data_IF_222704120291
#
_entry.id   IF_222704120291
#
_cell.length_a   1.000
_cell.length_b   1.000
_cell.length_c   1.000
_cell.angle_alpha   90.00
_cell.angle_beta   90.00
_cell.angle_gamma   90.00
#
_symmetry.space_group_name_H-M   'P 1'
#
loop_
_entity.id
_entity.type
_entity.pdbx_description
1 polymer ?
#
# COMPACT_ATOMS: atom_id res chain seq x y z
N UNK A 1 -10.62 5.42 17.18
CA UNK A 1 -11.12 4.95 17.76
C UNK A 1 -13.07 5.46 18.00
N UNK A 2 -13.20 6.36 18.08
CA UNK A 2 -14.39 7.46 18.12
C UNK A 2 -15.45 6.80 16.77
N UNK A 3 -14.73 6.93 15.83
CA UNK A 3 -14.72 7.03 14.07
C UNK A 3 -15.14 5.82 13.92
N UNK A 4 -14.76 4.70 14.43
CA UNK A 4 -14.79 2.94 14.49
C UNK A 4 -15.81 2.79 15.02
N UNK A 5 -17.15 3.23 15.69
CA UNK A 5 -17.96 2.80 15.91
C UNK A 5 -19.36 3.27 15.43
N UNK A 6 -19.32 3.77 14.34
CA UNK A 6 -20.63 3.81 13.57
C UNK A 6 -20.62 3.49 12.22
N UNK A 7 -20.97 2.24 11.95
CA UNK A 7 -21.34 1.36 10.66
C UNK A 7 -21.95 1.97 9.86
N UNK A 8 -22.90 2.94 10.14
CA UNK A 8 -23.34 3.63 9.13
C UNK A 8 -21.90 4.56 8.10
N UNK A 9 -21.02 5.01 8.45
CA UNK A 9 -19.85 4.98 8.13
C UNK A 9 -19.35 4.40 7.17
N UNK A 10 -19.34 3.33 7.27
CA UNK A 10 -18.54 1.87 6.97
C UNK A 10 -19.59 1.99 5.73
N UNK A 11 -20.53 1.67 5.98
CA UNK A 11 -21.77 1.27 4.83
C UNK A 11 -21.42 2.47 3.56
N UNK A 12 -21.31 3.36 3.85
CA UNK A 12 -20.90 4.87 3.14
C UNK A 12 -20.26 4.18 2.06
N UNK A 13 -18.64 4.15 3.38
CA UNK A 13 -17.56 3.50 2.37
C UNK A 13 -17.70 2.37 1.28
N UNK A 14 -18.29 1.24 1.84
CA UNK A 14 -18.72 0.42 0.87
C UNK A 14 -19.16 0.30 -0.49
N UNK A 15 -20.40 1.72 -0.21
CA UNK A 15 -21.25 1.61 -1.84
C UNK A 15 -20.62 2.78 -2.17
N UNK A 16 -19.45 3.83 -1.65
CA UNK A 16 -18.22 4.81 -2.55
C UNK A 16 -17.32 3.87 -3.24
N UNK A 17 -17.04 2.91 -2.75
CA UNK A 17 -16.04 1.74 -3.64
C UNK A 17 -16.44 1.29 -4.28
N UNK A 18 -17.51 0.71 -4.41
CA UNK A 18 -18.48 0.19 -5.54
C UNK A 18 -18.72 0.96 -6.65
N UNK A 19 -19.45 2.00 -6.66
CA UNK A 19 -19.32 3.07 -7.57
C UNK A 19 -17.83 3.22 -8.02
N UNK A 20 -16.77 3.46 -7.25
CA UNK A 20 -15.50 3.69 -7.68
C UNK A 20 -15.20 2.70 -8.64
N UNK A 21 -15.03 1.17 -8.37
CA UNK A 21 -14.92 -0.26 -9.23
C UNK A 21 -15.88 -0.18 -10.63
N UNK A 22 -16.96 0.46 -10.37
CA UNK A 22 -18.32 0.36 -11.53
C UNK A 22 -17.30 1.47 -12.33
N UNK A 23 -17.57 2.71 -11.83
CA UNK A 23 -16.65 4.10 -13.34
C UNK A 23 -15.31 3.40 -13.77
N UNK A 24 -14.74 3.19 -12.87
CA UNK A 24 -13.31 2.79 -13.66
C UNK A 24 -13.74 1.05 -13.97
N UNK A 25 -14.84 0.57 -14.65
CA UNK A 25 -14.53 -0.97 -15.40
C UNK A 25 -13.86 -2.03 -14.51
N UNK A 26 -13.60 -1.54 -13.38
CA UNK A 26 -12.87 -2.99 -12.66
C UNK A 26 -14.13 -3.71 -11.80
N UNK A 27 -15.27 -3.67 -11.93
CA UNK A 27 -16.23 -5.01 -11.14
C UNK A 27 -15.84 -6.13 -11.68
N UNK A 28 -15.25 -6.41 -12.65
CA UNK A 28 -14.99 -7.58 -13.57
C UNK A 28 -13.84 -8.47 -13.04
N UNK A 29 -12.74 -7.66 -11.97
CA UNK A 29 -11.58 -7.61 -11.36
C UNK A 29 -12.15 -7.61 -9.71
N UNK A 30 -12.35 -6.66 -9.06
CA UNK A 30 -12.46 -6.72 -7.82
C UNK A 30 -14.32 -6.29 -7.31
N UNK A 31 -14.47 -6.92 -6.00
CA UNK A 31 -15.76 -6.52 -5.32
C UNK A 31 -15.73 -6.09 -4.48
N UNK A 32 -16.60 -5.39 -3.43
CA UNK A 32 -16.85 -5.22 -1.84
C UNK A 32 -18.64 -5.66 -1.89
N UNK A 33 -18.27 -5.97 -0.50
CA UNK A 33 -20.18 -6.70 0.02
C UNK A 33 -21.38 -6.05 -0.25
N UNK A 34 -22.46 -6.18 -1.17
CA UNK A 34 -23.34 -5.53 -0.94
C UNK A 34 -24.08 -4.72 0.70
N UNK A 35 -24.26 -4.00 0.79
CA UNK A 35 -24.70 -3.39 2.06
C UNK A 35 -26.62 -3.73 2.33
N UNK A 36 -26.86 -4.76 3.45
CA UNK A 36 -28.47 -4.44 3.49
C UNK A 36 -28.57 -3.72 4.30
N UNK A 37 -29.25 -2.57 3.91
CA UNK A 37 -29.43 -1.22 5.04
C UNK A 37 -30.02 -1.11 5.65
N UNK A 38 -31.69 -1.90 5.50
CA UNK A 38 -32.61 -2.13 5.94
C UNK A 38 -32.77 -3.37 7.35
N UNK A 39 -30.88 -4.26 7.05
CA UNK A 39 -30.66 -4.68 8.34
C UNK A 39 -29.76 -4.16 9.02
N UNK A 40 -29.29 -2.91 8.78
CA UNK A 40 -28.01 -2.15 9.09
C UNK A 40 -28.54 -1.03 10.12
N UNK A 41 -27.46 -0.55 10.83
CA UNK A 41 -27.69 0.05 12.08
C UNK A 41 -26.24 0.89 12.23
N UNK A 42 -26.57 1.57 13.41
CA UNK A 42 -25.26 2.64 13.57
C UNK A 42 -24.29 1.65 14.42
N UNK A 43 -24.36 0.14 15.09
CA UNK A 43 -24.10 -0.60 15.83
C UNK A 43 -24.14 -2.23 14.71
N UNK A 44 -24.74 -2.38 14.37
CA UNK A 44 -24.58 -3.54 13.34
C UNK A 44 -24.50 -3.00 11.80
N UNK A 45 -23.39 -3.96 11.35
CA UNK A 45 -23.41 -3.59 9.95
C UNK A 45 -23.93 -5.20 8.98
N UNK A 46 -24.74 -5.47 7.99
CA UNK A 46 -25.30 -6.62 7.63
C UNK A 46 -24.77 -6.21 6.05
N UNK A 47 -24.60 -7.37 5.99
CA UNK A 47 -23.68 -7.13 4.21
C UNK A 47 -23.96 -8.53 2.95
N UNK A 48 -23.13 -8.62 1.83
CA UNK A 48 -23.25 -9.64 1.70
C UNK A 48 -22.44 -10.61 1.84
N UNK A 49 -22.56 -12.14 1.72
CA UNK A 49 -21.49 -13.17 2.25
C UNK A 49 -20.80 -13.08 0.77
N UNK A 50 -19.67 -13.04 0.81
CA UNK A 50 -18.51 -13.37 -0.27
C UNK A 50 -17.84 -14.75 0.18
N UNK A 51 -18.15 -15.61 -1.30
CA UNK A 51 -16.84 -16.55 -0.87
C UNK A 51 -15.61 -16.94 -1.82
N UNK A 52 -14.55 -17.16 -0.79
CA UNK A 52 -13.47 -17.37 -1.49
C UNK A 52 -12.18 -17.37 0.42
N UNK A 53 -11.38 -17.43 -0.14
CA UNK A 53 -9.80 -17.47 0.30
C UNK A 53 -9.33 -16.30 0.92
N UNK A 54 -8.79 -16.21 2.60
CA UNK A 54 -7.93 -14.79 2.04
C UNK A 54 -7.03 -14.82 1.60
N UNK A 55 -6.39 -13.85 1.29
CA UNK A 55 -4.70 -13.69 0.16
C UNK A 55 -3.83 -13.87 1.16
N UNK A 56 -4.17 -14.17 2.28
CA UNK A 56 -3.17 -14.37 3.38
C UNK A 56 -3.22 -15.99 3.25
N UNK A 57 -3.95 -17.00 2.92
CA UNK A 57 -3.85 -18.00 2.80
C UNK A 57 -3.38 -18.67 1.66
N UNK A 58 -1.83 -18.57 1.26
CA UNK A 58 -0.99 -19.05 0.31
C UNK A 58 -1.16 -20.49 -0.15
N UNK A 59 -1.32 -21.72 0.83
CA UNK A 59 -1.23 -22.52 0.11
C UNK A 59 -2.86 -22.93 -0.35
N UNK A 60 -4.07 -22.57 -0.09
CA UNK A 60 -5.29 -22.30 -0.71
C UNK A 60 -5.33 -21.85 -1.87
N UNK A 61 -4.98 -20.41 -1.78
CA UNK A 61 -4.61 -19.49 -3.31
C UNK A 61 -4.02 -20.35 -4.44
N UNK A 62 -2.73 -21.42 -4.31
CA UNK A 62 -1.41 -21.63 -5.03
C UNK A 62 -2.75 -22.72 -5.79
N UNK A 63 -3.94 -23.43 -4.85
CA UNK A 63 -4.74 -24.58 -5.40
C UNK A 63 -6.23 -24.00 -6.50
N UNK A 64 -6.56 -22.60 -6.08
CA UNK A 64 -7.21 -21.94 -6.93
C UNK A 64 -7.24 -21.80 -8.08
N UNK A 65 -5.52 -20.80 -8.43
CA UNK A 65 -5.49 -20.09 -9.22
C UNK A 65 -4.13 -20.49 -9.96
N UNK A 66 -3.91 -20.51 -11.28
CA UNK A 66 -2.19 -20.97 -11.82
C UNK A 66 -1.44 -19.66 -11.46
N UNK A 67 -2.26 -18.52 -11.16
CA UNK A 67 -1.23 -17.25 -10.90
C UNK A 67 -1.68 -16.32 -9.71
N UNK A 68 -1.32 -16.60 -8.54
CA UNK A 68 -1.18 -16.53 -7.02
C UNK A 68 -0.76 -14.35 -7.43
N UNK A 69 0.12 -14.62 -8.03
CA UNK A 69 0.66 -13.21 -8.28
C UNK A 69 -0.15 -12.27 -8.76
N UNK A 70 -0.71 -12.44 -10.19
CA UNK A 70 -1.91 -11.50 -11.01
C UNK A 70 -3.15 -11.18 -10.21
N UNK A 71 -3.66 -12.21 -8.83
CA UNK A 71 -4.19 -11.90 -8.05
C UNK A 71 -3.89 -10.65 -7.19
N UNK A 72 -2.56 -11.09 -6.35
CA UNK A 72 -1.99 -9.57 -5.53
C UNK A 72 -1.66 -8.37 -6.47
N UNK A 73 -1.34 -8.55 -7.50
CA UNK A 73 -1.10 -7.05 -8.55
C UNK A 73 -2.80 -6.86 -9.46
N UNK A 74 -3.76 -7.28 -9.33
CA UNK A 74 -5.15 -6.59 -9.02
C UNK A 74 -4.89 -6.07 -7.94
N UNK A 75 -5.04 -6.69 -6.38
CA UNK A 75 -5.58 -6.16 -5.48
C UNK A 75 -5.09 -5.04 -5.22
N UNK A 76 -3.54 -4.91 -5.66
CA UNK A 76 -2.66 -3.29 -4.98
C UNK A 76 -2.87 -2.52 -6.34
N UNK A 77 -3.66 -2.57 -7.48
CA UNK A 77 -3.91 -1.83 -8.31
C UNK A 77 -5.44 -1.27 -7.97
N UNK A 78 -6.42 -2.06 -7.58
CA UNK A 78 -7.54 -1.72 -7.19
C UNK A 78 -7.30 -0.67 -5.97
N UNK A 79 -6.43 -1.34 -4.79
CA UNK A 79 -6.27 -0.47 -3.75
C UNK A 79 -5.70 0.69 -4.14
N UNK A 80 -4.75 1.14 -4.77
CA UNK A 80 -4.33 2.22 -5.27
C UNK A 80 -5.05 2.92 -5.80
N UNK A 81 -5.85 2.32 -6.91
CA UNK A 81 -6.85 3.41 -7.59
C UNK A 81 -8.00 4.02 -6.36
N UNK A 82 -8.58 3.50 -5.80
CA UNK A 82 -9.39 3.43 -4.44
C UNK A 82 -8.74 4.68 -3.80
N UNK A 83 -7.37 4.81 -3.41
CA UNK A 83 -6.87 6.05 -2.35
C UNK A 83 -7.20 6.94 -3.31
N UNK A 84 -7.27 7.38 -4.62
CA UNK A 84 -7.26 8.91 -5.48
C UNK A 84 -8.58 9.09 -5.47
N UNK A 85 -9.62 8.12 -5.82
CA UNK A 85 -10.97 7.93 -6.38
C UNK A 85 -11.76 7.87 -5.37
N UNK A 86 -11.77 7.56 -4.00
CA UNK A 86 -12.63 7.09 -3.43
C UNK A 86 -12.83 8.96 -2.32
N UNK A 87 -13.55 9.35 -1.63
CA UNK A 87 -13.34 10.14 -0.74
C UNK A 87 -12.67 9.91 0.86
N UNK A 88 -12.98 8.85 0.85
CA UNK A 88 -12.20 8.19 1.69
C UNK A 88 -11.68 6.66 1.67
N UNK A 89 -10.66 6.56 1.83
CA UNK A 89 -9.55 5.56 1.59
C UNK A 89 -9.26 4.37 2.65
N UNK A 90 -9.81 3.31 2.07
CA UNK A 90 -9.39 2.26 3.12
C UNK A 90 -8.20 1.91 3.59
N UNK A 91 -7.88 1.97 4.75
CA UNK A 91 -6.72 2.45 5.30
C UNK A 91 -6.39 1.65 6.04
N UNK A 92 -7.16 0.23 6.30
CA UNK A 92 -6.62 -1.30 6.87
C UNK A 92 -7.17 -2.00 5.86
N UNK A 93 -6.53 -2.34 4.53
CA UNK A 93 -6.30 -3.37 3.36
C UNK A 93 -4.93 -3.75 4.35
N UNK A 94 -5.05 -4.61 5.31
CA UNK A 94 -4.00 -5.82 5.44
C UNK A 94 -5.23 -7.09 4.78
N UNK A 95 -3.79 -7.87 4.08
CA UNK A 95 -4.37 -9.21 3.12
C UNK A 95 -5.62 -10.03 3.43
N UNK A 96 -5.64 -10.06 5.40
CA UNK A 96 -6.79 -10.60 5.93
C UNK A 96 -8.31 -10.38 5.38
N UNK A 97 -8.50 -9.23 5.05
CA UNK A 97 -9.60 -8.29 4.48
C UNK A 97 -9.62 -8.39 2.54
N UNK A 98 -8.85 -8.78 2.47
CA UNK A 98 -8.74 -9.07 0.73
C UNK A 98 -8.60 -10.71 0.46
N UNK A 99 -9.53 -10.90 -0.10
CA UNK A 99 -9.89 -12.31 -0.21
C UNK A 99 -9.87 -12.60 -1.96
N UNK A 100 -9.60 -13.43 -2.57
CA UNK A 100 -9.82 -14.65 -3.54
C UNK A 100 -10.81 -14.94 -3.64
N UNK A 101 -12.22 -14.73 -4.56
CA UNK A 101 -13.20 -14.99 -4.74
C UNK A 101 -13.39 -16.32 -5.20
N UNK A 102 -14.42 -17.11 -4.91
CA UNK A 102 -14.33 -18.35 -6.45
C UNK A 102 -14.76 -17.88 -7.46
N UNK A 103 -15.33 -16.81 -8.00
CA UNK A 103 -15.25 -16.26 -9.89
C UNK A 103 -13.88 -15.83 -10.16
N UNK A 104 -13.05 -15.47 -9.53
CA UNK A 104 -11.96 -14.68 -10.05
C UNK A 104 -11.69 -13.40 -9.40
N UNK A 105 -12.54 -13.15 -8.73
CA UNK A 105 -12.67 -11.23 -8.46
C UNK A 105 -11.77 -11.36 -6.77
N UNK A 106 -11.21 -10.25 -6.71
CA UNK A 106 -10.40 -9.46 -5.73
C UNK A 106 -11.94 -9.11 -4.28
N UNK A 107 -12.01 -9.74 -3.71
CA UNK A 107 -12.83 -9.48 -2.55
C UNK A 107 -12.60 -8.23 -1.34
N UNK A 108 -12.73 -7.24 -1.26
CA UNK A 108 -12.60 -6.59 -0.37
C UNK A 108 -13.24 -6.52 0.78
N UNK A 109 -13.45 -6.56 1.87
CA UNK A 109 -14.27 -7.08 3.14
C UNK A 109 -14.57 -5.85 4.20
N UNK A 110 -13.64 -5.49 4.81
CA UNK A 110 -14.00 -4.55 5.42
C UNK A 110 -13.79 -2.83 4.89
N UNK A 111 -14.19 -1.91 5.75
CA UNK A 111 -13.64 -0.22 4.98
C UNK A 111 -14.02 0.58 6.47
N UNK A 112 -13.82 0.29 7.59
CA UNK A 112 -13.98 0.62 9.43
C UNK A 112 -13.13 1.84 9.60
N UNK A 113 -11.95 1.83 9.04
CA UNK A 113 -10.60 2.53 8.85
C UNK A 113 -10.40 3.60 7.79
N UNK A 114 -11.11 4.37 7.52
CA UNK A 114 -11.14 5.66 6.28
C UNK A 114 -10.36 6.58 6.84
N UNK A 115 -9.31 7.42 6.35
CA UNK A 115 -8.25 8.25 6.43
C UNK A 115 -8.83 9.03 4.97
N UNK A 116 -8.45 10.97 4.72
CA UNK A 116 -8.38 11.24 3.46
C UNK A 116 -7.65 11.75 3.15
N UNK A 117 -7.22 11.71 2.09
CA UNK A 117 -5.54 12.11 1.54
C UNK A 117 -5.98 13.19 0.69
N UNK A 118 -5.14 14.33 1.36
CA UNK A 118 -5.67 15.83 0.52
C UNK A 118 -5.09 15.31 -1.16
N UNK A 119 -5.56 15.60 -2.88
CA UNK A 119 -4.83 15.62 -3.59
C UNK A 119 -3.47 16.21 -3.44
N UNK A 120 -3.32 17.11 -2.86
CA UNK A 120 -1.85 17.64 -2.69
C UNK A 120 -0.76 16.75 -2.19
N UNK A 121 -1.17 16.09 -0.45
CA UNK A 121 -0.22 15.15 0.13
C UNK A 121 -0.18 13.75 -0.56
N UNK A 122 -1.33 13.67 -1.26
CA UNK A 122 -1.20 12.32 -2.36
C UNK A 122 -0.32 12.87 -4.01
N UNK A 123 -0.03 13.93 -4.47
CA UNK A 123 1.34 13.88 -5.53
C UNK A 123 2.17 14.10 -5.09
N UNK A 124 2.89 14.45 -3.71
CA UNK A 124 4.11 14.60 -2.94
C UNK A 124 4.43 13.06 -2.66
N UNK A 125 3.36 12.26 -1.93
CA UNK A 125 3.70 10.82 -1.74
C UNK A 125 3.76 10.18 -2.88
N UNK A 126 3.07 10.42 -4.35
CA UNK A 126 3.55 9.90 -5.46
C UNK A 126 5.11 9.98 -6.29
N UNK A 127 5.49 11.00 -5.87
CA UNK A 127 6.78 11.65 -6.01
C UNK A 127 7.72 11.02 -4.65
N UNK A 128 7.20 10.73 -3.77
CA UNK A 128 8.31 10.38 -2.41
C UNK A 128 8.40 9.11 -3.22
N UNK A 129 7.49 7.89 -3.22
CA UNK A 129 7.44 6.41 -3.23
C UNK A 129 7.93 6.41 -4.61
N UNK A 130 7.91 7.07 -6.22
CA UNK A 130 8.70 7.31 -7.21
C UNK A 130 10.10 7.54 -7.16
N UNK A 131 10.89 8.23 -5.64
CA UNK A 131 11.75 8.38 -5.67
C UNK A 131 12.78 7.92 -5.20
N UNK A 132 12.24 6.78 -4.03
CA UNK A 132 12.86 5.48 -3.25
C UNK A 132 13.18 4.23 -4.65
N UNK A 133 12.27 4.41 -5.74
CA UNK A 133 12.82 3.22 -6.08
C UNK A 133 13.81 3.77 -7.41
N UNK A 134 14.02 5.05 -7.77
CA UNK A 134 15.20 5.58 -8.51
C UNK A 134 16.09 6.51 -7.74
N UNK A 135 16.28 5.81 -6.31
CA UNK A 135 17.66 6.47 -5.53
C UNK A 135 17.64 8.02 -5.56
N UNK A 136 16.50 8.89 -6.02
CA UNK A 136 16.47 10.40 -6.23
C UNK A 136 16.09 10.89 -4.97
N UNK A 137 17.23 11.35 -4.19
CA UNK A 137 16.87 11.96 -2.64
C UNK A 137 16.91 13.29 -2.90
N UNK A 138 17.01 14.22 -3.52
CA UNK A 138 16.58 15.55 -3.69
C UNK A 138 14.89 15.55 -3.65
N UNK A 139 14.23 14.33 -4.97
CA UNK A 139 13.04 14.64 -5.17
C UNK A 139 12.36 14.26 -4.34
N UNK A 140 12.81 13.20 -3.56
CA UNK A 140 12.65 12.34 -1.85
C UNK A 140 12.23 13.56 -1.17
N UNK A 141 13.77 14.15 -0.52
CA UNK A 141 13.39 15.47 0.09
C UNK A 141 12.39 16.34 -0.14
N UNK A 142 12.58 17.14 -1.71
CA UNK A 142 11.45 17.94 -1.68
C UNK A 142 9.78 17.35 -1.36
N UNK A 143 9.64 15.99 -1.99
CA UNK A 143 8.30 15.34 -1.72
C UNK A 143 8.06 15.45 0.00
N UNK A 144 8.74 14.95 0.63
CA UNK A 144 8.51 15.04 2.27
C UNK A 144 8.43 16.31 2.99
N UNK A 145 8.76 17.41 2.34
CA UNK A 145 8.90 18.76 3.29
C UNK A 145 7.68 19.26 2.40
N UNK A 146 7.06 18.56 1.15
CA UNK A 146 5.63 18.92 1.03
C UNK A 146 4.75 18.63 1.36
N UNK A 147 4.68 17.29 1.72
CA UNK A 147 4.08 16.62 2.41
C UNK A 147 4.26 16.64 4.12
N UNK A 148 5.20 16.98 5.05
CA UNK A 148 5.10 17.49 5.91
C UNK A 148 4.64 18.84 6.38
N UNK A 149 3.99 18.74 7.50
CA UNK A 149 3.54 20.01 7.91
C UNK A 149 4.88 21.06 9.01
N UNK A 150 5.77 22.21 8.32
CA UNK A 150 6.93 22.59 9.20
C UNK A 150 6.60 24.14 9.12
N UNK A 151 7.28 24.81 10.36
CA UNK A 151 6.96 26.13 10.01
C UNK A 151 8.51 26.64 10.25
N UNK A 152 9.17 25.53 9.90
CA UNK A 152 10.95 26.31 9.47
C UNK A 152 11.39 26.13 8.11
N UNK A 153 11.89 26.69 7.70
CA UNK A 153 12.75 27.24 6.03
C UNK A 153 13.34 25.00 6.56
N UNK A 154 13.69 24.05 5.60
CA UNK A 154 14.31 23.06 5.68
C UNK A 154 15.03 23.38 4.58
N UNK A 155 16.38 22.87 5.13
CA UNK A 155 17.51 22.75 3.95
C UNK A 155 17.32 21.52 3.08
N UNK A 156 16.69 21.44 1.92
CA UNK A 156 16.23 20.08 1.04
C UNK A 156 17.61 19.58 0.57
N UNK A 157 18.46 20.50 0.68
CA UNK A 157 19.91 19.82 0.22
C UNK A 157 20.64 19.21 1.48
N UNK A 158 20.71 19.60 2.45
CA UNK A 158 20.66 18.74 3.81
C UNK A 158 19.90 17.71 3.99
N UNK A 159 18.78 17.81 4.13
CA UNK A 159 17.83 16.98 4.39
C UNK A 159 17.85 15.46 2.94
N UNK A 160 18.22 15.66 2.17
CA UNK A 160 18.59 14.83 0.91
C UNK A 160 19.62 14.52 1.27
N UNK A 161 20.98 15.13 1.49
CA UNK A 161 22.19 14.00 2.05
C UNK A 161 21.83 13.01 3.05
N UNK A 162 20.68 13.88 4.70
CA UNK A 162 20.80 12.82 5.35
C UNK A 162 19.65 11.54 5.14
N UNK A 163 18.75 11.56 3.91
CA UNK A 163 17.88 10.62 3.49
C UNK A 163 19.45 9.84 2.45
N UNK A 164 19.75 10.16 1.64
CA UNK A 164 20.96 9.01 1.04
C UNK A 164 21.84 8.42 2.13
N UNK A 165 22.87 9.22 2.59
CA UNK A 165 22.99 8.21 4.46
C UNK A 165 22.36 6.99 4.71
N UNK A 166 21.15 7.76 5.23
CA UNK A 166 19.73 6.47 5.57
C UNK A 166 19.78 5.21 4.74
N UNK A 167 19.32 5.85 3.75
CA UNK A 167 19.54 4.65 2.63
C UNK A 167 20.28 3.65 2.36
N UNK A 168 21.74 3.79 2.38
CA UNK A 168 23.00 3.91 1.74
C UNK A 168 23.66 2.75 3.23
N UNK A 169 23.46 3.30 4.54
CA UNK A 169 23.45 2.37 5.55
C UNK A 169 23.12 1.14 5.81
N UNK A 170 21.21 1.45 5.09
CA UNK A 170 21.15 0.18 5.02
C UNK A 170 21.03 -1.37 4.41
N UNK A 171 21.65 -0.65 2.78
CA UNK A 171 22.02 -1.50 1.47
C UNK A 171 23.39 -2.29 2.11
N UNK A 172 24.12 -1.91 2.80
CA UNK A 172 25.76 -2.33 3.43
C UNK A 172 25.01 -3.24 4.50
N UNK A 173 23.73 -2.90 5.30
CA UNK A 173 23.18 -4.17 6.25
C UNK A 173 22.82 -4.94 5.23
N UNK A 174 21.97 -5.05 4.37
CA UNK A 174 21.71 -6.19 3.50
C UNK A 174 22.24 -6.84 2.72
N UNK A 175 23.73 -6.52 2.21
CA UNK A 175 24.55 -7.63 1.74
C UNK A 175 25.28 -8.41 2.44
N UNK A 176 25.78 -7.61 3.60
CA UNK A 176 26.21 -8.51 4.80
C UNK A 176 25.41 -9.82 5.50
N UNK A 177 24.25 -9.78 5.76
CA UNK A 177 22.98 -10.72 5.82
C UNK A 177 22.68 -11.76 4.70
N UNK A 178 23.07 -11.28 3.34
CA UNK A 178 23.02 -12.21 2.69
C UNK A 178 23.84 -12.89 2.07
N UNK A 179 25.28 -12.14 2.53
CA UNK A 179 26.62 -12.94 2.34
C UNK A 179 26.67 -14.07 3.77
N UNK A 180 25.59 -14.18 4.73
CA UNK A 180 26.19 -14.38 5.77
C UNK A 180 24.74 -15.82 5.78
N UNK A 181 23.96 -15.70 5.20
CA UNK A 181 22.90 -16.87 4.85
C UNK A 181 23.36 -17.61 3.79
N UNK A 182 23.88 -17.66 2.57
CA UNK A 182 24.57 -18.11 2.10
C UNK A 182 25.40 -19.24 2.20
N UNK A 183 25.79 -19.31 3.68
CA UNK A 183 26.57 -20.42 4.38
C UNK A 183 26.42 -21.21 5.33
N UNK A 184 25.12 -20.98 5.44
CA UNK A 184 24.25 -22.10 5.75
C UNK A 184 23.48 -23.25 5.36
N UNK A 185 23.23 -24.68 5.88
CA UNK A 185 22.88 -26.04 5.08
C UNK A 185 21.18 -26.19 5.90
N UNK A 186 20.54 -26.01 4.96
CA UNK A 186 19.09 -26.68 5.18
C UNK A 186 17.94 -26.06 5.71
N UNK A 187 16.96 -25.44 4.71
CA UNK A 187 15.91 -25.88 4.65
C UNK A 187 14.97 -24.77 4.01
N UNK A 188 14.72 -24.64 2.36
CA UNK A 188 14.40 -23.86 1.63
C UNK A 188 12.99 -22.84 2.62
N UNK A 189 11.93 -23.54 3.39
CA UNK A 189 10.91 -22.97 4.04
C UNK A 189 11.33 -22.23 4.75
N UNK A 190 12.28 -22.80 5.75
CA UNK A 190 12.50 -21.63 7.21
C UNK A 190 13.61 -20.85 6.85
N UNK A 191 14.50 -21.07 5.94
CA UNK A 191 15.36 -19.95 5.20
C UNK A 191 14.37 -19.10 4.94
N UNK A 192 13.33 -18.80 4.09
CA UNK A 192 12.52 -18.06 3.33
C UNK A 192 11.79 -17.35 4.54
N UNK A 193 11.76 -18.35 5.28
CA UNK A 193 10.51 -17.48 6.73
C UNK A 193 11.44 -16.67 7.61
N UNK A 194 12.60 -16.97 7.56
CA UNK A 194 13.59 -16.58 8.53
C UNK A 194 13.80 -14.69 7.82
N UNK A 195 14.85 -15.12 6.16
CA UNK A 195 14.73 -13.61 5.83
C UNK A 195 13.66 -12.43 4.87
N UNK A 196 12.42 -13.33 5.28
CA UNK A 196 11.16 -12.75 5.17
C UNK A 196 11.11 -12.11 7.11
N UNK A 197 11.26 -12.36 7.97
CA UNK A 197 11.17 -12.07 9.01
C UNK A 197 12.27 -10.86 9.44
N UNK A 198 13.55 -10.94 8.96
CA UNK A 198 15.05 -10.45 9.05
C UNK A 198 14.54 -9.05 8.20
N UNK A 199 14.24 -9.13 7.04
CA UNK A 199 13.56 -7.96 6.18
C UNK A 199 12.20 -7.28 7.06
N UNK A 200 11.48 -7.57 7.05
CA UNK A 200 10.03 -7.13 7.86
C UNK A 200 10.80 -5.78 9.07
N UNK A 201 12.03 -6.70 10.25
CA UNK A 201 12.35 -5.87 10.99
C UNK A 201 12.99 -4.75 10.23
N UNK A 202 14.23 -4.80 9.37
CA UNK A 202 14.73 -3.69 8.42
C UNK A 202 13.99 -2.42 7.64
N UNK A 203 12.43 -3.30 7.25
CA UNK A 203 12.03 -1.75 6.62
C UNK A 203 11.25 -1.43 7.47
N UNK A 204 10.36 -1.76 8.67
CA UNK A 204 9.87 -1.15 9.97
C UNK A 204 11.05 0.08 10.62
N UNK A 205 12.21 -0.91 10.84
CA UNK A 205 13.19 0.11 11.25
C UNK A 205 13.75 1.67 10.00
N UNK A 206 13.72 0.92 8.83
CA UNK A 206 13.76 2.52 7.62
C UNK A 206 12.21 3.27 7.64
N UNK A 207 11.51 2.57 8.29
CA UNK A 207 10.16 3.83 8.25
C UNK A 207 10.20 4.48 9.43
N UNK A 208 10.92 4.08 10.41
CA UNK A 208 11.33 4.55 11.53
C UNK A 208 11.90 6.05 11.55
N UNK A 209 13.38 5.50 10.97
CA UNK A 209 14.37 6.50 10.40
C UNK A 209 14.12 7.59 9.77
N UNK A 210 13.63 7.34 8.64
CA UNK A 210 12.89 7.96 7.78
C UNK A 210 11.93 8.95 8.60
N UNK A 211 10.76 8.71 9.53
CA UNK A 211 10.41 9.66 10.39
C UNK A 211 11.37 10.27 11.20
N UNK A 212 11.59 9.72 11.96
CA UNK A 212 12.84 10.67 12.82
C UNK A 212 13.90 11.34 12.53
N UNK A 213 14.20 11.20 10.89
CA UNK A 213 15.63 11.89 10.18
C UNK A 213 14.26 13.36 9.84
N UNK A 214 13.21 12.93 9.24
CA UNK A 214 12.16 13.93 8.98
C UNK A 214 12.02 14.97 10.18
N UNK A 215 11.95 14.55 11.30
CA UNK A 215 11.38 15.38 12.84
C UNK A 215 12.59 15.85 13.56
N UNK A 216 13.79 15.70 12.72
CA UNK A 216 15.17 16.49 12.69
C UNK A 216 15.15 17.90 12.34
N UNK A 217 14.78 17.64 10.96
CA UNK A 217 13.94 18.43 9.97
C UNK A 217 13.09 19.47 10.24
N UNK A 218 12.04 19.07 11.25
CA UNK A 218 11.37 19.85 11.69
C UNK A 218 9.68 19.52 11.14
N UNK A 219 9.72 18.33 10.35
CA UNK A 219 8.73 18.20 9.86
C UNK A 219 7.63 17.58 10.47
N UNK A 220 6.56 17.50 10.62
CA UNK A 220 5.14 16.51 10.73
C UNK A 220 4.48 16.34 9.51
N UNK A 221 4.55 14.85 9.49
CA UNK A 221 3.97 13.99 8.94
C UNK A 221 2.03 14.27 9.14
N UNK A 222 1.38 13.95 8.31
CA UNK A 222 -0.35 13.47 8.58
C UNK A 222 -0.39 12.21 9.19
N UNK A 223 -1.68 11.64 9.91
CA UNK A 223 -1.87 10.69 10.14
C UNK A 223 -1.80 9.48 9.01
N UNK A 224 -2.34 10.01 8.14
CA UNK A 224 -2.79 9.18 7.02
C UNK A 224 -1.22 8.53 6.27
N UNK A 225 -0.54 9.67 5.83
CA UNK A 225 0.78 9.36 5.86
C UNK A 225 1.50 8.11 6.29
N UNK A 226 1.42 7.90 7.57
CA UNK A 226 1.61 6.80 8.32
C UNK A 226 0.55 5.36 8.24
N UNK A 227 -0.44 5.91 8.05
CA UNK A 227 -1.71 4.81 8.02
C UNK A 227 -0.98 4.03 6.47
N UNK A 228 -0.89 4.98 5.16
CA UNK A 228 -0.10 4.12 4.16
C UNK A 228 1.02 3.45 3.92
N UNK A 229 1.84 4.03 4.93
CA UNK A 229 3.07 3.64 4.91
C UNK A 229 2.84 1.96 5.57
N UNK A 230 2.24 1.83 6.97
CA UNK A 230 1.91 0.99 7.22
C UNK A 230 1.25 -0.46 6.92
N UNK A 231 0.35 0.06 5.40
CA UNK A 231 0.10 -0.90 4.78
C UNK A 231 0.96 -1.47 3.16
N UNK A 232 1.50 -0.09 3.30
CA UNK A 232 3.11 -0.81 1.84
C UNK A 232 3.71 -1.68 2.42
N UNK A 233 3.55 -1.99 3.97
CA UNK A 233 4.70 -2.55 4.66
C UNK A 233 3.86 -4.07 4.91
N UNK A 234 2.59 -4.08 5.21
CA UNK A 234 1.68 -5.12 4.61
C UNK A 234 1.73 -6.15 3.76
N UNK A 235 1.84 -4.95 2.14
CA UNK A 235 1.39 -5.18 1.35
C UNK A 235 2.99 -6.10 0.55
N UNK A 236 4.12 -5.59 1.16
CA UNK A 236 5.30 -5.78 0.61
C UNK A 236 5.80 -7.58 1.57
N UNK A 237 5.10 -7.60 2.64
CA UNK A 237 5.05 -8.33 3.28
C UNK A 237 4.65 -10.15 2.56
N UNK A 238 3.04 -9.47 1.85
CA UNK A 238 2.84 -10.74 1.01
C UNK A 238 3.19 -10.85 -0.11
N UNK A 239 4.08 -10.03 -0.73
CA UNK A 239 4.52 -9.83 -1.99
C UNK A 239 5.88 -10.74 -2.05
N UNK A 240 6.57 -10.64 -0.85
CA UNK A 240 7.67 -11.70 -0.62
C UNK A 240 7.47 -13.11 -0.75
N UNK A 241 6.22 -12.92 -0.02
CA UNK A 241 5.50 -14.81 0.03
C UNK A 241 4.94 -15.27 -1.21
N UNK A 242 4.16 -14.55 -1.88
CA UNK A 242 3.35 -14.78 -3.01
C UNK A 242 4.11 -14.69 -4.20
N UNK A 243 4.97 -13.87 -4.28
CA UNK A 243 6.00 -13.52 -5.57
C UNK A 243 6.90 -12.69 -4.79
N UNK A 244 8.29 -13.62 -4.85
CA UNK A 244 9.19 -12.77 -4.23
C UNK A 244 10.12 -12.16 -5.30
N UNK A 245 9.82 -12.63 -6.35
CA UNK A 245 10.88 -11.70 -7.23
C UNK A 245 9.86 -10.46 -7.95
N UNK A 246 8.84 -10.34 -7.22
CA UNK A 246 8.16 -8.92 -7.52
C UNK A 246 8.10 -7.65 -6.71
N UNK A 247 9.22 -6.74 -7.73
CA UNK A 247 9.15 -5.31 -6.53
C UNK A 247 8.36 -4.56 -6.85
N UNK A 248 7.36 -4.53 -5.55
CA UNK A 248 5.83 -3.45 -5.81
C UNK A 248 6.05 -1.97 -6.15
N UNK A 249 7.45 -1.54 -6.06
CA UNK A 249 7.83 -0.21 -6.33
C UNK A 249 8.55 0.18 -8.25
N UNK A 250 8.71 -0.87 -8.31
CA UNK A 250 9.38 -0.92 -9.86
C UNK A 250 8.51 -1.75 -10.79
N UNK A 251 7.78 -2.56 -10.14
CA UNK A 251 7.21 -3.38 -11.54
C UNK A 251 5.83 -2.61 -12.16
N UNK A 252 6.25 -2.29 -13.30
CA UNK A 252 5.23 -1.90 -14.38
C UNK A 252 4.06 -2.32 -14.60
N UNK A 253 3.76 -3.18 -13.90
CA UNK A 253 2.42 -3.59 -13.94
C UNK A 253 1.42 -3.14 -12.87
N UNK A 254 1.94 -2.42 -11.45
CA UNK A 254 1.69 -1.92 -10.36
C UNK A 254 1.78 -0.35 -10.36
N UNK A 255 0.10 0.02 -10.87
CA UNK A 255 0.00 1.28 -10.78
C UNK A 255 0.05 2.37 -9.54
N UNK A 256 1.00 2.41 -8.85
CA UNK A 256 1.68 2.77 -7.58
C UNK A 256 1.53 4.35 -7.85
N UNK A 257 2.63 4.86 -9.05
CA UNK A 257 2.46 6.36 -9.17
C UNK A 257 1.49 6.53 -10.51
N UNK A 258 0.20 7.18 -10.00
CA UNK A 258 -0.74 7.75 -11.44
C UNK A 258 0.16 7.61 -12.49
N UNK A 259 0.07 7.30 -13.80
CA UNK A 259 0.54 7.62 -15.37
C UNK A 259 0.16 8.75 -15.51
N UNK A 260 -0.12 9.75 -15.05
CA UNK A 260 -1.48 11.12 -15.81
C UNK A 260 -0.82 11.65 -16.32
N UNK A 261 0.53 11.11 -17.12
CA UNK A 261 1.41 11.79 -18.09
C UNK A 261 0.87 10.99 -19.49
N UNK A 262 0.52 9.94 -19.58
CA UNK A 262 0.21 9.71 -21.14
C UNK A 262 -1.38 10.37 -21.78
N UNK A 263 -2.26 10.81 -21.37
CA UNK A 263 -3.38 11.66 -21.05
C UNK A 263 -3.89 12.20 -21.56
N UNK A 264 -2.89 13.68 -21.94
CA UNK A 264 -2.93 15.24 -21.98
C UNK A 264 -2.68 15.36 -23.38
N UNK A 265 -2.28 14.88 -24.44
CA UNK A 265 -2.02 14.73 -25.64
C UNK A 265 -2.57 14.20 -26.76
N UNK A 266 -3.95 13.71 -26.75
CA UNK A 266 -4.39 13.12 -27.45
C UNK A 266 -5.69 14.04 -28.04
N UNK A 267 -6.20 14.91 -27.21
CA UNK A 267 -7.42 15.86 -27.34
C UNK A 267 -6.85 17.38 -27.83
N UNK A 268 -6.12 17.06 -28.39
CA UNK A 268 -5.63 18.42 -29.40
C UNK A 268 -5.52 18.41 -30.49
N UNK A 269 -5.87 17.21 -31.27
CA UNK A 269 -5.88 17.10 -32.51
C UNK A 269 -7.46 16.24 -33.20
N UNK A 270 -8.46 17.12 -33.03
CA UNK A 270 -9.38 16.77 -33.97
C UNK A 270 -10.10 18.08 -33.87
#
# INVERSE_FOLDING_TARGET
MLEEVDFNKEAKNIESFKRYLETMGLSGQATAPRVYKHCSSRRVLTMERLYGVPLTDLDSISALVSSPENSLITALNVWFGSLLSCESFHADVHAGNLWLLRDGRIGFLDFGIVGRISPKTWAAMEVFLASIATEEYESMASALIQMGATNRDVDAKAFARDLEKMFSSMQELDTEIVVATARGPNSDRTAVAANVVVDERQMNALFLDLVRVSESYGLKFPREFALLMKQLLYFDRYTRLLAPNLNMLQDQRISVVSNRRMNRYKDSFN
#
